data_IF_515074139273
#
_entry.id   IF_515074139273
#
_cell.length_a   1.000
_cell.length_b   1.000
_cell.length_c   1.000
_cell.angle_alpha   90.00
_cell.angle_beta   90.00
_cell.angle_gamma   90.00
#
_symmetry.space_group_name_H-M   'P 1'
#
loop_
_entity.id
_entity.type
_entity.pdbx_description
1 polymer ?
#
# COMPACT_ATOMS: atom_id res chain seq x y z
N UNK A 1 -20.81 23.42 11.68
CA UNK A 1 -21.22 22.71 12.78
C UNK A 1 -21.29 21.21 12.66
N UNK A 2 -22.40 21.15 11.26
CA UNK A 2 -22.88 19.92 11.50
C UNK A 2 -21.61 18.90 10.95
N UNK A 3 -20.68 19.33 10.49
CA UNK A 3 -18.87 18.31 10.51
C UNK A 3 -18.14 18.37 11.69
N UNK A 4 -17.52 19.16 12.43
CA UNK A 4 -17.32 19.21 13.81
C UNK A 4 -18.01 17.83 14.84
N UNK A 5 -19.61 18.07 14.88
CA UNK A 5 -20.51 17.43 15.30
C UNK A 5 -20.26 15.49 15.43
N UNK A 6 -20.09 15.49 13.95
CA UNK A 6 -19.95 14.08 13.09
C UNK A 6 -18.63 13.66 13.71
N UNK A 7 -16.94 15.00 13.65
CA UNK A 7 -15.80 14.02 14.78
C UNK A 7 -15.97 14.14 16.05
N UNK A 8 -16.77 15.04 16.77
CA UNK A 8 -16.51 14.59 18.01
C UNK A 8 -17.32 13.54 18.59
N UNK A 9 -18.71 12.82 17.87
CA UNK A 9 -19.18 12.08 18.06
C UNK A 9 -18.37 10.41 17.63
N UNK A 10 -17.80 10.66 16.41
CA UNK A 10 -16.70 9.53 16.34
C UNK A 10 -15.58 9.29 17.37
N UNK A 11 -15.13 10.49 17.62
CA UNK A 11 -13.65 10.80 19.14
C UNK A 11 -15.06 10.06 19.89
N UNK A 12 -15.99 10.71 20.45
CA UNK A 12 -16.59 9.93 21.32
C UNK A 12 -17.14 8.59 21.58
N UNK A 13 -17.36 7.82 20.40
CA UNK A 13 -17.47 6.64 19.88
C UNK A 13 -16.40 5.99 20.10
N UNK A 14 -15.19 6.16 19.91
CA UNK A 14 -14.04 5.54 19.89
C UNK A 14 -13.04 5.71 21.29
N UNK A 15 -13.70 6.56 22.35
CA UNK A 15 -13.39 6.74 23.94
C UNK A 15 -14.19 6.03 24.03
N UNK A 16 -15.42 6.07 23.98
CA UNK A 16 -16.31 4.73 24.75
C UNK A 16 -15.73 3.35 23.96
N UNK A 17 -15.28 3.21 22.92
CA UNK A 17 -15.47 1.36 22.64
C UNK A 17 -13.97 0.90 22.97
N UNK A 18 -12.53 2.18 23.74
CA UNK A 18 -11.93 2.16 24.35
C UNK A 18 -12.04 1.84 25.77
N UNK A 19 -13.20 2.65 26.15
CA UNK A 19 -13.51 2.14 27.78
C UNK A 19 -14.04 0.73 28.03
N UNK A 20 -14.86 0.20 26.49
CA UNK A 20 -15.57 -1.07 26.85
C UNK A 20 -14.86 -2.12 26.15
N UNK A 21 -14.43 -3.03 27.27
CA UNK A 21 -14.02 -4.39 27.47
C UNK A 21 -12.99 -4.83 26.25
N UNK A 22 -11.92 -5.13 26.55
CA UNK A 22 -10.88 -5.76 25.96
C UNK A 22 -10.02 -6.30 26.84
N UNK A 23 -9.74 -6.72 27.57
CA UNK A 23 -7.95 -6.86 28.51
C UNK A 23 -7.15 -6.83 27.60
N UNK A 24 -6.72 -6.77 26.42
CA UNK A 24 -6.23 -7.36 25.07
C UNK A 24 -5.15 -5.65 25.03
N UNK A 25 -4.20 -5.42 24.97
CA UNK A 25 -3.53 -4.78 23.91
C UNK A 25 -4.21 -4.32 22.66
N UNK A 26 -4.06 -3.19 22.09
CA UNK A 26 -4.62 -3.05 20.56
C UNK A 26 -3.17 -2.75 19.65
N UNK A 27 -2.95 -3.17 18.53
CA UNK A 27 -2.32 -2.52 17.29
C UNK A 27 -2.93 -2.28 15.96
N UNK A 28 -3.11 -0.77 15.88
CA UNK A 28 -3.49 -0.36 14.54
C UNK A 28 -2.73 -0.02 13.48
N UNK A 29 -2.91 -0.68 12.42
CA UNK A 29 -1.98 -0.14 11.14
C UNK A 29 -2.84 -0.15 10.03
N UNK A 30 -2.47 0.77 9.20
CA UNK A 30 -2.70 1.14 7.67
C UNK A 30 -1.93 1.05 6.88
N UNK A 31 -2.34 1.09 5.92
CA UNK A 31 -1.47 0.37 3.94
C UNK A 31 -2.01 0.73 3.30
N UNK A 32 -1.11 0.90 2.28
CA UNK A 32 -1.36 0.90 0.73
C UNK A 32 -2.10 -0.39 0.27
N UNK A 33 -3.42 -1.17 -0.44
CA UNK A 33 -3.48 -1.84 -0.53
C UNK A 33 -2.40 -2.96 -1.45
N UNK A 34 -2.23 -3.96 -0.03
CA UNK A 34 -1.14 -4.71 -0.91
C UNK A 34 -1.14 -5.83 0.00
N UNK A 35 -1.01 -7.20 -0.99
CA UNK A 35 -1.45 -8.56 -0.17
C UNK A 35 -0.15 -8.85 0.64
N UNK A 36 1.17 -8.03 0.38
CA UNK A 36 2.78 -8.30 1.04
C UNK A 36 2.72 -8.55 2.44
N UNK A 37 1.82 -7.32 3.35
CA UNK A 37 1.65 -7.53 4.88
C UNK A 37 0.66 -8.69 4.88
N UNK A 38 0.09 -9.48 4.37
CA UNK A 38 -1.14 -10.49 4.53
C UNK A 38 -0.28 -11.45 6.04
N UNK A 39 0.84 -12.43 5.18
CA UNK A 39 1.90 -13.26 6.10
C UNK A 39 2.27 -12.43 7.33
N UNK A 40 2.94 -11.37 7.40
CA UNK A 40 3.40 -10.42 8.65
C UNK A 40 2.14 -10.66 9.10
N UNK A 41 0.58 -10.22 9.03
CA UNK A 41 -0.26 -10.00 10.23
C UNK A 41 -0.21 -11.12 10.56
N UNK A 42 -0.84 -12.87 9.97
CA UNK A 42 -0.82 -14.07 10.35
C UNK A 42 0.65 -14.38 11.44
N UNK A 43 1.77 -13.83 11.17
CA UNK A 43 2.57 -14.30 11.84
C UNK A 43 3.51 -13.27 13.32
N UNK A 44 1.97 -12.11 13.15
CA UNK A 44 2.30 -11.20 14.23
C UNK A 44 1.21 -11.81 14.83
N UNK A 45 0.25 -12.23 14.45
CA UNK A 45 -0.95 -13.47 15.26
C UNK A 45 -0.23 -14.29 15.71
N UNK A 46 0.40 -15.25 15.68
CA UNK A 46 1.19 -16.41 15.90
C UNK A 46 2.12 -16.09 17.18
N UNK A 47 2.94 -14.88 17.34
CA UNK A 47 3.81 -14.44 18.15
C UNK A 47 3.04 -14.01 19.12
N UNK A 48 2.09 -12.71 19.35
CA UNK A 48 1.67 -12.00 19.82
C UNK A 48 0.07 -12.57 20.61
N UNK A 49 0.06 -13.92 20.30
CA UNK A 49 -1.54 -14.60 20.23
C UNK A 49 -2.54 -14.03 20.93
N UNK A 50 -3.04 -14.08 21.82
CA UNK A 50 -4.44 -13.62 22.42
C UNK A 50 -4.26 -11.96 23.09
N UNK A 51 -2.48 -11.55 23.30
CA UNK A 51 -2.31 -10.23 23.71
C UNK A 51 -2.73 -8.99 23.23
N UNK A 52 -2.93 -8.97 21.86
CA UNK A 52 -3.25 -8.04 20.75
C UNK A 52 -4.47 -8.13 20.31
N UNK A 53 -5.21 -7.04 20.27
CA UNK A 53 -6.36 -6.93 18.91
C UNK A 53 -5.46 -6.29 17.77
N UNK A 54 -5.28 -6.67 16.35
CA UNK A 54 -4.91 -6.05 15.43
C UNK A 54 -6.16 -5.53 14.47
N UNK A 55 -5.90 -4.53 14.08
CA UNK A 55 -6.86 -3.50 13.56
C UNK A 55 -6.11 -2.82 12.23
N UNK A 56 -6.00 -3.65 11.04
CA UNK A 56 -5.74 -3.13 10.03
C UNK A 56 -7.11 -2.89 8.63
N UNK A 57 -6.31 -1.19 8.12
CA UNK A 57 -7.03 -0.94 7.13
C UNK A 57 -6.35 -0.23 5.99
N UNK A 58 -7.19 -0.40 4.67
CA UNK A 58 -6.25 -0.60 3.75
C UNK A 58 -6.83 0.71 2.85
N UNK A 59 -5.83 1.94 2.29
CA UNK A 59 -6.13 3.18 1.82
C UNK A 59 -5.33 3.77 1.01
N UNK A 60 -5.65 4.86 0.39
CA UNK A 60 -4.29 5.72 -0.69
C UNK A 60 -3.68 6.21 0.73
N UNK A 61 -2.17 7.00 -0.08
CA UNK A 61 -1.38 7.64 0.78
C UNK A 61 -1.74 8.35 1.43
N UNK A 62 -2.68 9.21 0.68
CA UNK A 62 -3.53 10.57 1.51
C UNK A 62 -4.13 10.08 3.16
N UNK A 63 -4.73 8.82 2.73
CA UNK A 63 -5.54 8.67 3.92
C UNK A 63 -5.41 7.77 4.83
N UNK A 64 -3.79 6.88 4.64
CA UNK A 64 -3.46 6.13 5.33
C UNK A 64 -2.39 7.33 6.19
N UNK A 65 -2.31 8.59 5.87
CA UNK A 65 -1.56 9.50 6.45
C UNK A 65 -2.50 10.44 7.30
N UNK A 66 -3.78 10.37 7.00
CA UNK A 66 -5.02 11.07 7.87
C UNK A 66 -4.93 10.09 9.11
N UNK A 67 -5.30 8.98 8.55
CA UNK A 67 -5.61 7.93 9.56
C UNK A 67 -4.55 7.90 11.21
N UNK A 68 -3.14 7.83 10.50
CA UNK A 68 -1.94 8.01 11.19
C UNK A 68 -2.30 9.33 12.19
N UNK A 69 -2.24 10.68 11.24
CA UNK A 69 -2.75 11.79 11.96
C UNK A 69 -3.70 12.13 13.14
N UNK A 70 -4.68 11.49 13.11
CA UNK A 70 -5.40 11.19 13.59
C UNK A 70 -5.54 10.29 14.80
N UNK A 71 -4.63 9.46 14.73
CA UNK A 71 -4.09 8.68 16.20
C UNK A 71 -5.51 7.27 16.02
N UNK A 72 -5.79 6.91 14.87
CA UNK A 72 -6.73 6.11 14.08
C UNK A 72 -5.92 4.76 14.03
N UNK A 73 -5.08 4.84 13.32
CA UNK A 73 -3.66 4.22 13.43
C UNK A 73 -2.38 4.73 14.03
N UNK A 74 -1.71 3.54 14.32
CA UNK A 74 -0.63 3.94 15.07
C UNK A 74 0.78 3.79 14.06
N UNK A 75 0.39 3.40 12.88
CA UNK A 75 1.51 3.62 11.86
C UNK A 75 1.07 2.85 10.40
N UNK A 76 1.18 3.59 9.26
CA UNK A 76 1.11 3.27 8.35
C UNK A 76 2.45 2.77 7.19
N UNK A 77 1.67 2.10 6.43
CA UNK A 77 3.12 1.54 5.82
C UNK A 77 2.26 2.26 3.87
N UNK A 78 3.19 3.29 3.06
CA UNK A 78 2.91 3.73 1.92
C UNK A 78 4.43 3.40 1.12
N UNK A 79 3.99 3.63 -0.35
CA UNK A 79 4.92 4.37 -1.10
C UNK A 79 4.72 4.93 -1.75
N UNK A 80 5.54 5.95 -1.85
CA UNK A 80 5.70 7.45 -2.81
C UNK A 80 6.63 7.12 -4.12
N UNK A 81 6.64 8.29 -5.08
CA UNK A 81 7.70 8.35 -6.30
C UNK A 81 9.19 9.34 -5.33
N UNK A 82 10.25 8.59 -5.84
CA UNK A 82 11.30 9.20 -4.73
C UNK A 82 11.40 10.74 -4.87
N UNK A 83 10.82 11.30 -5.88
CA UNK A 83 10.70 12.33 -6.03
C UNK A 83 9.70 13.54 -6.10
N UNK A 84 8.76 12.83 -5.13
CA UNK A 84 7.15 13.09 -4.39
C UNK A 84 8.49 13.21 -2.72
N UNK A 85 9.52 12.67 -2.50
CA UNK A 85 9.78 12.81 -0.76
C UNK A 85 9.73 13.91 -0.41
N UNK A 86 10.35 15.44 -1.03
CA UNK A 86 10.53 16.35 -0.50
C UNK A 86 9.17 16.84 -0.31
N UNK A 87 8.26 16.88 -1.06
CA UNK A 87 7.20 17.47 -1.22
C UNK A 87 5.79 16.33 0.07
N UNK A 88 6.10 14.97 -0.08
CA UNK A 88 5.64 14.28 1.17
C UNK A 88 6.04 14.71 2.30
N UNK A 89 7.23 14.84 2.86
CA UNK A 89 7.44 14.87 4.30
C UNK A 89 7.25 16.40 4.35
N UNK A 90 7.49 17.34 3.38
CA UNK A 90 6.30 18.30 3.93
C UNK A 90 5.21 18.77 4.59
N UNK A 91 4.36 17.95 3.59
CA UNK A 91 2.77 17.61 4.11
C UNK A 91 2.35 16.93 5.66
N UNK A 92 3.48 16.32 5.67
CA UNK A 92 3.50 15.04 6.69
C UNK A 92 4.02 16.01 8.17
N UNK A 93 5.08 17.11 7.90
CA UNK A 93 5.45 17.55 8.60
C UNK A 93 4.27 18.61 9.42
N UNK A 94 3.54 19.23 8.61
CA UNK A 94 1.94 19.62 8.79
C UNK A 94 1.34 18.92 10.15
N UNK A 95 1.17 17.90 9.52
CA UNK A 95 0.26 16.45 10.44
C UNK A 95 1.46 16.23 11.99
N UNK A 96 2.41 16.65 12.11
CA UNK A 96 3.65 15.89 12.67
C UNK A 96 3.83 14.94 12.59
N UNK A 97 3.97 14.19 11.52
CA UNK A 97 4.23 12.89 11.42
C UNK A 97 5.73 12.42 10.47
N UNK A 98 6.41 11.97 10.78
CA UNK A 98 7.59 11.79 9.82
C UNK A 98 7.46 10.43 8.53
N UNK A 99 8.15 9.79 7.88
CA UNK A 99 7.97 9.35 6.98
C UNK A 99 9.64 8.81 7.05
N UNK A 100 9.85 7.57 7.34
CA UNK A 100 10.76 6.55 7.13
C UNK A 100 11.20 5.99 5.96
N UNK A 101 12.05 5.96 5.26
CA UNK A 101 11.87 5.12 4.02
C UNK A 101 13.03 4.27 4.51
N UNK A 102 12.52 3.13 3.48
CA UNK A 102 13.02 1.42 3.82
C UNK A 102 13.72 0.98 2.67
N UNK A 103 13.25 1.13 1.70
CA UNK A 103 13.61 0.41 0.81
C UNK A 103 12.98 1.27 -0.57
N UNK A 104 13.69 0.70 -2.08
CA UNK A 104 13.32 0.77 -3.27
C UNK A 104 13.03 0.31 -4.40
N UNK A 105 12.44 0.41 -4.96
CA UNK A 105 11.05 -0.83 -5.66
C UNK A 105 10.96 -0.29 -7.20
N UNK A 106 11.35 -1.38 -8.08
CA UNK A 106 10.62 -0.66 -9.08
C UNK A 106 9.26 -1.25 -9.44
N UNK A 107 8.58 -0.85 -10.58
CA UNK A 107 7.27 -0.84 -10.68
C UNK A 107 7.32 -2.12 -11.91
N UNK A 108 6.18 -3.55 -11.95
CA UNK A 108 5.97 -4.55 -12.11
C UNK A 108 4.81 -4.43 -13.17
N UNK A 109 4.46 -5.67 -13.78
CA UNK A 109 2.88 -5.70 -14.21
C UNK A 109 2.31 -7.30 -13.49
N UNK A 110 1.34 -7.09 -12.72
CA UNK A 110 0.56 -8.64 -12.48
C UNK A 110 -0.15 -9.17 -13.37
N UNK A 111 0.11 -10.28 -13.83
CA UNK A 111 -1.17 -11.18 -14.94
C UNK A 111 -1.39 -12.47 -13.98
N UNK A 112 -2.39 -12.78 -14.08
CA UNK A 112 -2.86 -14.01 -14.15
C UNK A 112 -2.97 -15.10 -15.33
N UNK A 113 -3.56 -16.09 -14.63
CA UNK A 113 -3.22 -17.39 -16.00
C UNK A 113 -3.86 -17.28 -17.24
N UNK A 114 -5.17 -16.26 -17.28
CA UNK A 114 -5.66 -16.27 -18.33
C UNK A 114 -5.36 -14.98 -19.44
N UNK A 115 -4.08 -14.32 -18.63
CA UNK A 115 -3.44 -13.04 -19.71
C UNK A 115 -2.56 -13.55 -20.73
N UNK A 116 -3.07 -12.87 -21.87
CA UNK A 116 -2.15 -13.20 -23.26
C UNK A 116 -0.30 -13.11 -22.28
N UNK A 117 0.01 -12.50 -21.61
CA UNK A 117 1.78 -12.33 -20.94
C UNK A 117 1.90 -13.63 -20.37
N UNK A 118 0.44 -14.43 -19.43
CA UNK A 118 0.98 -14.90 -19.27
C UNK A 118 2.23 -15.90 -18.63
N UNK A 119 2.90 -16.49 -19.68
CA UNK A 119 3.98 -16.91 -19.96
C UNK A 119 5.60 -16.34 -20.33
N UNK A 120 5.20 -14.98 -20.27
CA UNK A 120 6.31 -13.70 -20.39
C UNK A 120 6.97 -13.51 -19.08
N UNK A 121 8.20 -13.42 -19.20
CA UNK A 121 9.35 -12.92 -17.64
C UNK A 121 8.82 -11.59 -17.77
N UNK A 122 8.73 -10.69 -18.99
CA UNK A 122 8.72 -8.96 -19.22
C UNK A 122 7.80 -8.62 -19.76
N UNK A 123 7.51 -7.14 -19.67
CA UNK A 123 7.14 -6.66 -21.01
C UNK A 123 7.47 -5.30 -20.81
N UNK A 124 7.57 -4.45 -22.38
CA UNK A 124 7.74 -3.30 -22.10
C UNK A 124 7.26 -2.14 -22.20
N UNK A 125 7.58 -0.82 -21.76
CA UNK A 125 7.17 0.56 -21.70
C UNK A 125 5.70 0.70 -22.65
N UNK A 126 6.23 0.41 -23.65
CA UNK A 126 5.27 0.66 -24.84
C UNK A 126 4.08 -0.56 -25.12
N UNK A 127 4.01 -1.63 -24.73
CA UNK A 127 3.21 -2.30 -24.67
C UNK A 127 2.27 -2.13 -23.43
N UNK A 128 2.28 -1.66 -23.15
CA UNK A 128 1.59 -1.25 -21.31
C UNK A 128 0.39 -0.38 -22.36
N UNK A 129 0.19 0.30 -23.05
CA UNK A 129 -0.59 1.23 -23.97
C UNK A 129 -1.78 0.16 -24.41
N UNK A 130 -1.61 -1.34 -24.61
CA UNK A 130 -2.07 -2.32 -25.32
C UNK A 130 -2.96 -3.04 -24.43
N UNK A 131 -2.63 -2.77 -22.70
CA UNK A 131 -3.20 -3.75 -22.11
C UNK A 131 -4.36 -3.36 -20.98
N UNK A 132 -4.95 -4.08 -20.35
CA UNK A 132 -6.16 -3.39 -19.86
C UNK A 132 -6.28 -3.65 -18.70
N UNK A 133 -5.80 -3.03 -17.65
CA UNK A 133 -5.93 -2.78 -16.45
C UNK A 133 -7.24 -3.14 -15.19
N UNK A 134 -6.79 -3.52 -14.03
CA UNK A 134 -7.23 -3.35 -12.85
C UNK A 134 -6.75 -2.46 -12.24
N UNK A 135 -6.86 -1.01 -11.75
CA UNK A 135 -5.97 0.10 -10.72
C UNK A 135 -6.85 0.22 -9.70
N UNK A 136 -5.76 0.38 -8.16
CA UNK A 136 -6.72 1.44 -7.19
C UNK A 136 -7.12 2.58 -7.77
N UNK A 137 -7.64 2.98 -6.70
CA UNK A 137 -8.13 4.65 -6.48
C UNK A 137 -7.04 5.35 -6.41
N UNK A 138 -6.68 6.36 -7.43
CA UNK A 138 -5.94 7.00 -7.62
C UNK A 138 -6.01 8.12 -6.58
N UNK A 139 -4.39 8.83 -6.21
CA UNK A 139 -4.44 9.99 -5.59
C UNK A 139 -3.18 10.79 -5.66
N UNK A 140 -2.54 11.38 -4.99
CA UNK A 140 -1.53 12.65 -5.71
C UNK A 140 -0.07 11.71 -5.83
N UNK A 141 0.07 10.52 -5.01
CA UNK A 141 1.40 9.90 -4.86
C UNK A 141 1.00 8.51 -5.64
N UNK A 142 -0.06 8.23 -6.57
CA UNK A 142 0.13 7.42 -7.54
C UNK A 142 0.95 7.25 -8.38
N UNK A 143 1.68 6.11 -8.71
CA UNK A 143 2.98 5.67 -9.09
C UNK A 143 2.51 6.03 -10.81
N UNK A 144 1.71 5.81 -11.23
CA UNK A 144 0.99 5.87 -12.77
C UNK A 144 1.19 7.69 -13.23
N UNK A 145 1.35 8.05 -12.26
CA UNK A 145 2.02 10.09 -12.45
C UNK A 145 3.37 10.00 -12.95
N UNK A 146 4.20 9.10 -12.68
CA UNK A 146 5.44 8.91 -12.98
C UNK A 146 5.79 8.04 -13.74
N UNK A 147 4.84 7.61 -14.48
CA UNK A 147 5.40 6.03 -15.70
C UNK A 147 5.97 7.41 -16.82
N UNK A 148 6.10 8.11 -17.22
CA UNK A 148 6.03 8.80 -18.63
C UNK A 148 7.82 9.60 -18.43
N UNK A 149 8.09 9.54 -16.90
CA UNK A 149 9.50 10.13 -17.01
C UNK A 149 10.21 9.07 -16.74
N UNK A 150 9.83 7.69 -15.69
CA UNK A 150 10.65 6.71 -15.59
C UNK A 150 10.65 5.60 -17.48
N UNK A 151 9.77 5.94 -18.17
CA UNK A 151 10.01 5.47 -19.36
C UNK A 151 10.70 6.39 -20.35
N UNK A 152 10.83 7.44 -19.93
CA UNK A 152 11.66 8.55 -21.14
C UNK A 152 10.74 9.05 -22.00
N UNK A 153 9.83 8.78 -21.43
CA UNK A 153 8.61 9.43 -22.30
C UNK A 153 7.87 8.71 -23.24
N UNK A 154 7.97 6.94 -22.94
CA UNK A 154 7.54 5.88 -23.74
C UNK A 154 5.85 5.72 -23.60
N UNK A 155 5.60 5.96 -22.20
CA UNK A 155 4.53 5.49 -21.58
C UNK A 155 3.93 6.91 -20.98
N UNK A 156 2.34 7.69 -20.67
CA UNK A 156 1.80 8.26 -20.00
C UNK A 156 0.62 7.46 -19.34
N UNK A 157 0.51 8.60 -18.02
CA UNK A 157 -1.18 7.85 -17.41
C UNK A 157 -2.08 7.62 -18.39
N UNK A 158 -2.17 9.04 -19.27
CA UNK A 158 -3.11 8.71 -20.18
C UNK A 158 -3.84 7.40 -21.47
N UNK A 159 -1.99 6.62 -21.47
CA UNK A 159 -2.03 5.97 -22.32
C UNK A 159 -2.20 4.33 -21.76
N UNK A 160 -3.29 4.24 -20.33
CA UNK A 160 -3.34 3.45 -19.76
C UNK A 160 -4.66 2.65 -19.77
N UNK A 161 -5.23 2.10 -20.04
CA UNK A 161 -6.42 1.03 -20.61
C UNK A 161 -7.06 0.74 -19.27
N UNK A 162 -7.54 1.72 -17.98
CA UNK A 162 -8.44 0.94 -16.79
C UNK A 162 -9.23 0.30 -17.30
N UNK A 163 -10.03 -0.87 -17.06
CA UNK A 163 -11.36 -1.34 -16.95
C UNK A 163 -11.90 -1.16 -15.79
N UNK A 164 -11.60 -1.10 -14.34
CA UNK A 164 -11.93 -1.49 -13.51
C UNK A 164 -11.09 -0.42 -12.21
N UNK A 165 -11.67 0.73 -11.36
CA UNK A 165 -10.82 0.90 -10.25
C UNK A 165 -11.93 0.47 -8.72
N UNK A 166 -10.33 -0.68 -8.19
CA UNK A 166 -11.05 -1.01 -6.82
C UNK A 166 -9.69 -0.60 -6.08
N UNK A 167 -10.30 -0.21 -4.52
CA UNK A 167 -9.17 -0.60 -3.10
C UNK A 167 -9.25 -1.67 -2.42
N UNK A 168 -9.73 -3.06 -2.91
CA UNK A 168 -10.16 -3.99 -2.61
C UNK A 168 -9.02 -5.20 -2.81
N UNK A 169 -8.01 -5.64 -2.77
CA UNK A 169 -6.86 -6.51 -3.34
C UNK A 169 -7.42 -7.90 -3.48
N UNK A 170 -8.52 -8.12 -3.01
CA UNK A 170 -9.77 -9.49 -3.13
C UNK A 170 -10.08 -9.14 -4.51
N UNK A 171 -10.66 -7.84 -4.78
CA UNK A 171 -11.36 -7.83 -6.16
C UNK A 171 -10.21 -7.93 -7.16
N UNK A 172 -8.89 -7.31 -6.85
CA UNK A 172 -7.72 -7.22 -7.83
C UNK A 172 -7.43 -8.51 -8.25
N UNK A 173 -7.39 -9.69 -7.10
CA UNK A 173 -6.94 -11.38 -7.51
C UNK A 173 -7.72 -11.82 -7.97
N UNK A 174 -9.07 -11.82 -7.89
CA UNK A 174 -10.08 -12.52 -8.61
C UNK A 174 -9.87 -11.86 -10.13
N UNK A 175 -9.81 -10.38 -10.12
CA UNK A 175 -10.00 -9.74 -11.75
C UNK A 175 -8.83 -10.51 -12.33
N UNK A 176 -7.90 -10.72 -11.90
CA UNK A 176 -6.35 -11.20 -12.16
C UNK A 176 -6.95 -12.51 -12.78
N UNK A 177 -7.49 -13.40 -11.73
CA UNK A 177 -7.25 -15.24 -11.56
C UNK A 177 -8.19 -15.07 -12.60
N UNK A 178 -9.26 -14.46 -13.33
CA UNK A 178 -10.58 -14.56 -13.93
C UNK A 178 -10.60 -14.11 -15.41
N UNK A 179 -9.53 -13.21 -15.37
CA UNK A 179 -9.53 -12.44 -16.72
C UNK A 179 -8.76 -12.25 -17.23
N UNK A 180 -8.76 -11.46 -18.74
CA UNK A 180 -7.32 -10.83 -19.41
C UNK A 180 -6.95 -9.57 -18.49
N UNK A 181 -7.06 -9.42 -17.19
CA UNK A 181 -6.60 -7.87 -16.92
C UNK A 181 -5.71 -8.06 -16.27
N UNK A 182 -4.52 -7.19 -16.11
CA UNK A 182 -3.32 -7.01 -15.59
C UNK A 182 -3.35 -5.60 -14.51
N UNK A 183 -2.39 -6.21 -13.00
CA UNK A 183 -2.23 -4.49 -12.45
C UNK A 183 -1.18 -3.83 -12.14
N UNK A 184 -0.68 -2.77 -12.26
CA UNK A 184 0.84 -2.76 -11.71
C UNK A 184 0.57 -2.72 -10.65
N UNK A 185 1.80 -2.69 -10.03
CA UNK A 185 2.05 -3.16 -9.18
C UNK A 185 3.83 -2.91 -8.65
N UNK A 186 3.87 -3.38 -7.62
CA UNK A 186 5.44 -2.77 -7.07
C UNK A 186 5.90 -4.32 -7.14
N UNK A 187 7.42 -3.89 -7.79
CA UNK A 187 8.15 -5.44 -7.66
C UNK A 187 8.71 -6.09 -6.31
N UNK A 188 7.90 -6.61 -5.83
CA UNK A 188 8.17 -7.17 -4.09
C UNK A 188 8.91 -9.09 -4.59
N UNK A 189 9.49 -9.03 -5.79
CA UNK A 189 10.10 -10.72 -6.07
C UNK A 189 9.30 -11.71 -5.56
N UNK A 190 8.47 -12.31 -5.45
CA UNK A 190 7.53 -13.51 -5.91
C UNK A 190 6.33 -13.57 -4.37
N UNK A 191 6.61 -12.48 -3.32
CA UNK A 191 5.86 -12.80 -2.36
C UNK A 191 4.41 -12.69 -2.43
N UNK A 192 4.14 -11.34 -2.69
CA UNK A 192 2.61 -10.94 -2.89
C UNK A 192 1.45 -12.16 -3.12
N UNK A 193 1.38 -12.79 -4.03
CA UNK A 193 0.86 -13.65 -4.14
C UNK A 193 1.07 -15.00 -4.85
N UNK A 194 1.84 -15.53 -3.60
CA UNK A 194 2.54 -16.74 -3.67
C UNK A 194 1.41 -17.95 -3.61
N UNK A 195 0.40 -17.61 -3.00
CA UNK A 195 -0.44 -18.62 -3.34
C UNK A 195 -1.97 -18.81 -3.82
N UNK A 196 -1.57 -17.65 -5.28
CA UNK A 196 -2.35 -17.56 -6.27
C UNK A 196 -1.45 -17.81 -7.62
N UNK A 197 -1.89 -18.29 -8.77
CA UNK A 197 -1.43 -18.42 -9.80
C UNK A 197 -1.10 -17.06 -10.50
N UNK A 198 -0.45 -16.13 -9.95
CA UNK A 198 -0.42 -14.59 -10.58
C UNK A 198 1.36 -14.90 -10.31
N UNK A 199 1.50 -14.30 -11.59
CA UNK A 199 3.49 -13.84 -11.89
C UNK A 199 3.25 -12.05 -11.99
N UNK A 200 4.05 -11.45 -11.59
CA UNK A 200 4.95 -10.55 -11.96
C UNK A 200 5.94 -10.41 -13.10
N UNK A 201 5.53 -9.63 -14.54
CA UNK A 201 6.60 -9.31 -15.37
C UNK A 201 7.04 -7.93 -15.05
N UNK A 202 8.44 -8.14 -15.19
CA UNK A 202 9.25 -6.73 -15.07
C UNK A 202 8.67 -5.87 -16.32
N UNK A 203 8.98 -5.00 -16.13
CA UNK A 203 8.66 -3.40 -17.35
C UNK A 203 10.39 -3.46 -17.48
N UNK A 204 11.20 -3.77 -18.72
CA UNK A 204 12.17 -3.48 -19.42
C UNK A 204 12.95 -1.91 -19.16
N UNK A 205 14.03 -2.00 -18.40
CA UNK A 205 13.88 -0.71 -18.50
C UNK A 205 13.56 0.31 -17.46
N UNK A 206 12.31 -0.29 -16.75
CA UNK A 206 12.27 0.40 -15.47
C UNK A 206 13.25 0.53 -14.04
N UNK A 207 13.85 1.35 -13.80
CA UNK A 207 14.34 1.65 -12.66
C UNK A 207 13.96 1.89 -11.42
N UNK A 208 14.01 1.37 -10.49
CA UNK A 208 13.68 1.79 -8.87
C UNK A 208 13.60 2.88 -8.68
N UNK A 209 12.15 3.55 -8.93
CA UNK A 209 11.60 4.71 -8.51
C UNK A 209 10.70 5.09 -6.92
N UNK A 210 10.21 3.90 -6.39
CA UNK A 210 8.90 3.73 -5.82
C UNK A 210 9.89 3.40 -4.18
N UNK A 211 9.67 4.33 -3.45
CA UNK A 211 10.28 4.53 -2.43
C UNK A 211 8.68 3.78 -1.42
N UNK A 212 9.51 2.59 -0.51
CA UNK A 212 8.49 2.26 0.62
C UNK A 212 8.82 2.54 1.78
N UNK A 213 8.00 2.75 2.89
CA UNK A 213 8.41 3.50 4.13
C UNK A 213 7.57 3.08 5.08
N UNK A 214 7.72 3.51 6.30
CA UNK A 214 6.70 3.83 7.30
C UNK A 214 6.30 5.18 7.55
N UNK A 215 4.83 5.71 7.62
CA UNK A 215 4.29 6.83 8.04
C UNK A 215 4.40 6.80 9.90
N UNK A 216 4.82 7.84 10.71
CA UNK A 216 4.46 7.60 11.95
C UNK A 216 4.04 8.61 12.41
N UNK A 217 3.68 8.64 13.88
CA UNK A 217 3.89 10.38 14.77
C UNK A 217 5.53 10.57 14.84
N UNK A 218 5.56 12.03 14.64
CA UNK A 218 7.18 12.55 14.88
C UNK A 218 7.31 12.62 16.41
N UNK A 219 8.56 12.07 16.88
CA UNK A 219 9.10 11.90 18.02
C UNK A 219 8.36 10.82 19.02
N UNK A 220 7.25 10.60 18.45
CA UNK A 220 6.59 9.23 19.43
C UNK A 220 7.41 7.79 19.59
N UNK A 221 7.50 7.27 20.94
CA UNK A 221 7.49 6.14 21.24
C UNK A 221 6.83 5.61 20.42
N UNK A 222 7.15 4.22 19.46
CA UNK A 222 6.01 3.18 19.06
C UNK A 222 5.91 2.18 19.96
N UNK A 223 4.67 1.32 20.30
CA UNK A 223 4.05 0.14 20.71
C UNK A 223 5.89 -0.71 20.52
N UNK A 224 5.42 -1.68 21.80
CA UNK A 224 6.51 -2.74 20.92
C UNK A 224 5.61 -4.00 20.42
N UNK A 225 4.79 -3.61 19.70
CA UNK A 225 4.13 -4.52 18.82
C UNK A 225 4.34 -3.87 17.12
N UNK A 226 3.93 -2.43 17.64
CA UNK A 226 4.88 -1.67 15.90
C UNK A 226 6.06 -1.71 15.95
N UNK A 227 6.78 -1.75 16.71
CA UNK A 227 8.21 -2.31 16.49
C UNK A 227 8.28 -3.06 15.91
N UNK A 228 8.29 -4.60 16.51
CA UNK A 228 8.19 -5.91 15.93
C UNK A 228 7.94 -5.59 14.83
N UNK A 229 6.70 -5.26 14.52
CA UNK A 229 6.18 -4.96 13.14
C UNK A 229 7.00 -4.41 11.92
N UNK A 230 7.40 -3.39 12.29
CA UNK A 230 8.32 -2.47 11.58
C UNK A 230 9.39 -3.65 11.42
N UNK A 231 10.23 -4.68 12.16
CA UNK A 231 11.94 -5.11 12.24
C UNK A 231 11.33 -6.23 11.58
N UNK A 232 9.95 -7.03 11.42
CA UNK A 232 9.81 -7.75 10.76
C UNK A 232 9.77 -7.53 9.19
N UNK A 233 8.66 -6.84 8.99
CA UNK A 233 8.05 -5.55 7.23
C UNK A 233 9.41 -5.64 7.15
N UNK A 234 10.92 -5.00 7.38
CA UNK A 234 12.09 -4.45 6.75
C UNK A 234 13.04 -5.69 6.48
N UNK A 235 12.70 -7.47 6.63
CA UNK A 235 12.91 -8.59 6.62
C UNK A 235 12.43 -9.20 5.35
N UNK A 236 10.99 -8.22 5.06
CA UNK A 236 10.53 -8.69 3.65
C UNK A 236 11.19 -7.86 2.58
N UNK A 237 11.01 -7.18 2.75
CA UNK A 237 11.90 -5.60 1.40
C UNK A 237 13.23 -6.16 1.06
#
# INVERSE_FOLDING_TARGET
MRDYAKVILKHASLISSMATHHNGKKFTLATYPSNMITNLLVDFYRHWGREYIVEHQEGSVEEVSNWVASGQTEIGIVYIAQRQLAAFRHILGHKNLEFEPLDVKEACVYVGPNHPYYERDCVDFSELSSLRFIGAVRDYFSMEHHLDRVSLGAISTKDLNYAIYSNSDHMTINALMQTDLCSLGINFMHQPYKHYDIKNLKINGCEPFLLIGIVRPEGDELSEAAQWFIENFKKLL
#
